data_IF_795544376601
#
_entry.id   IF_795544376601
#
_cell.length_a   1.000
_cell.length_b   1.000
_cell.length_c   1.000
_cell.angle_alpha   90.00
_cell.angle_beta   90.00
_cell.angle_gamma   90.00
#
_symmetry.space_group_name_H-M   'P 1'
#
loop_
_entity.id
_entity.type
_entity.pdbx_description
1 polymer ?
#
# COMPACT_ATOMS: atom_id res chain seq x y z
N UNK A 1 -46.44 -65.68 19.73
CA UNK A 1 -44.80 -65.36 19.06
C UNK A 1 -44.60 -64.71 20.31
N UNK A 2 -43.47 -65.35 21.34
CA UNK A 2 -42.27 -66.42 20.94
C UNK A 2 -40.96 -65.84 19.63
N UNK A 3 -40.31 -65.34 19.95
CA UNK A 3 -39.10 -65.80 20.67
C UNK A 3 -38.07 -65.20 20.67
N UNK A 4 -36.79 -64.86 21.71
CA UNK A 4 -36.30 -65.05 22.90
C UNK A 4 -35.35 -64.31 23.31
N UNK A 5 -34.69 -64.48 24.47
CA UNK A 5 -33.26 -64.00 25.25
C UNK A 5 -32.66 -65.38 24.84
N UNK A 6 -30.96 -65.45 25.79
CA UNK A 6 -30.18 -64.40 26.37
C UNK A 6 -28.62 -64.33 26.09
N UNK A 7 -28.12 -63.51 26.99
CA UNK A 7 -26.90 -64.08 27.98
C UNK A 7 -26.28 -63.05 28.29
N UNK A 8 -25.60 -62.93 29.75
CA UNK A 8 -25.21 -63.78 30.69
C UNK A 8 -23.47 -64.05 30.67
N UNK A 9 -22.62 -64.15 31.61
CA UNK A 9 -22.50 -63.68 32.74
C UNK A 9 -20.80 -63.27 33.54
N UNK A 10 -20.28 -62.47 34.04
CA UNK A 10 -19.19 -62.63 34.68
C UNK A 10 -18.90 -60.84 35.50
N UNK A 11 -19.00 -60.72 36.89
CA UNK A 11 -17.88 -61.51 37.83
C UNK A 11 -16.52 -60.89 37.46
N UNK A 12 -15.91 -60.35 38.24
CA UNK A 12 -15.49 -60.07 39.89
C UNK A 12 -14.44 -59.11 40.38
N UNK A 13 -14.58 -58.91 41.69
CA UNK A 13 -14.03 -57.93 42.69
C UNK A 13 -12.29 -57.29 42.53
N UNK A 14 -12.22 -56.37 42.86
CA UNK A 14 -10.77 -55.13 43.45
C UNK A 14 -11.30 -54.13 43.01
N UNK A 15 -10.79 -53.09 44.04
CA UNK A 15 -9.48 -52.94 44.72
C UNK A 15 -8.72 -52.12 44.08
N UNK A 16 -8.14 -50.78 44.77
CA UNK A 16 -8.72 -50.07 46.37
C UNK A 16 -8.51 -48.70 46.02
N UNK A 17 -8.89 -47.82 47.14
CA UNK A 17 -8.98 -46.42 47.89
C UNK A 17 -7.75 -45.91 47.32
N UNK A 18 -8.01 -44.31 47.42
CA UNK A 18 -8.61 -43.67 48.68
C UNK A 18 -9.07 -41.98 48.12
N UNK A 19 -10.10 -41.47 48.47
CA UNK A 19 -10.45 -39.60 49.12
C UNK A 19 -9.84 -38.84 47.81
N UNK A 20 -11.02 -38.04 47.81
CA UNK A 20 -10.39 -36.60 46.94
C UNK A 20 -11.41 -35.76 47.09
N UNK A 21 -10.66 -34.43 47.47
CA UNK A 21 -10.88 -33.11 47.76
C UNK A 21 -11.91 -32.64 48.58
N UNK A 22 -11.86 -31.07 49.24
CA UNK A 22 -13.15 -30.90 49.55
C UNK A 22 -13.20 -29.21 48.83
N UNK A 23 -14.24 -28.87 49.21
CA UNK A 23 -14.83 -27.97 48.07
C UNK A 23 -14.80 -26.41 48.99
N UNK A 24 -14.28 -24.87 48.15
CA UNK A 24 -14.54 -23.51 48.61
C UNK A 24 -14.98 -22.47 48.08
N UNK A 25 -15.88 -21.67 48.08
CA UNK A 25 -16.37 -20.78 47.04
C UNK A 25 -16.35 -19.27 46.73
N UNK A 26 -16.77 -18.38 46.07
CA UNK A 26 -15.65 -17.38 45.38
C UNK A 26 -16.66 -16.10 45.86
N UNK A 27 -15.73 -14.97 45.65
CA UNK A 27 -16.77 -13.02 45.66
C UNK A 27 -15.90 -13.25 44.23
N UNK A 28 -17.42 -12.73 43.42
CA UNK A 28 -17.67 -11.50 43.72
C UNK A 28 -17.23 -10.40 42.57
N UNK A 29 -18.39 -9.69 41.81
CA UNK A 29 -17.66 -8.53 41.16
C UNK A 29 -17.91 -6.82 40.88
N UNK A 30 -16.84 -6.24 40.51
CA UNK A 30 -17.32 -4.53 40.74
C UNK A 30 -16.82 -3.72 39.36
N UNK A 31 -17.42 -2.65 38.88
CA UNK A 31 -16.64 -1.86 38.35
C UNK A 31 -17.78 -0.88 37.92
N UNK A 32 -17.10 0.38 37.43
CA UNK A 32 -15.98 1.25 37.05
C UNK A 32 -15.44 1.99 37.52
N UNK A 33 -14.81 3.16 36.69
CA UNK A 33 -14.19 4.32 36.81
C UNK A 33 -12.69 4.36 37.71
N UNK A 34 -12.22 5.62 37.17
CA UNK A 34 -12.16 6.29 36.13
C UNK A 34 -10.61 6.99 35.49
N UNK A 35 -10.22 7.42 34.78
CA UNK A 35 -8.80 8.68 34.25
C UNK A 35 -7.95 8.94 35.06
N UNK A 36 -7.00 9.30 34.02
CA UNK A 36 -5.58 9.63 33.92
C UNK A 36 -4.63 8.97 35.59
N UNK A 37 -3.55 8.40 34.74
CA UNK A 37 -2.33 8.44 35.13
C UNK A 37 -1.46 8.53 34.32
N UNK A 38 -0.20 9.38 34.68
CA UNK A 38 0.92 10.01 33.58
C UNK A 38 1.66 9.30 33.66
N UNK A 39 2.83 9.36 31.96
CA UNK A 39 4.27 8.80 31.66
C UNK A 39 5.23 9.45 32.20
N UNK A 40 5.74 8.74 32.99
CA UNK A 40 7.07 10.23 33.38
C UNK A 40 8.28 9.17 33.32
N UNK A 41 9.30 9.47 32.78
CA UNK A 41 10.45 8.49 32.07
C UNK A 41 11.23 8.30 33.65
N UNK A 42 11.26 7.41 33.34
CA UNK A 42 12.79 6.66 34.86
C UNK A 42 13.83 6.81 34.04
N UNK A 43 14.51 8.10 34.74
CA UNK A 43 16.11 7.91 33.92
C UNK A 43 17.40 7.79 34.93
N UNK A 44 17.62 6.32 35.73
CA UNK A 44 18.59 6.12 36.14
C UNK A 44 19.51 5.20 35.58
N UNK A 45 20.60 5.01 35.01
CA UNK A 45 21.54 3.99 35.26
C UNK A 45 22.63 3.58 33.77
N UNK A 46 23.55 4.99 33.97
CA UNK A 46 24.50 4.41 32.99
C UNK A 46 24.97 3.49 32.64
N UNK A 47 25.07 2.39 31.90
CA UNK A 47 26.07 1.83 31.43
C UNK A 47 25.70 1.89 29.91
N UNK A 48 26.76 1.78 29.03
CA UNK A 48 26.70 2.31 27.67
C UNK A 48 27.24 1.27 26.56
N UNK A 49 26.57 0.51 26.89
CA UNK A 49 25.60 -0.58 25.87
C UNK A 49 26.09 0.26 24.26
N UNK A 50 27.11 0.00 23.47
CA UNK A 50 27.56 0.20 22.25
C UNK A 50 26.19 0.04 22.01
N UNK A 51 25.51 0.94 20.82
CA UNK A 51 24.09 0.44 19.61
C UNK A 51 24.82 -0.49 18.72
N UNK A 52 24.91 -1.39 18.70
CA UNK A 52 25.32 -2.25 17.91
C UNK A 52 24.20 -1.74 16.45
N UNK A 53 24.86 -0.86 15.45
CA UNK A 53 24.26 -0.48 14.37
C UNK A 53 24.25 -2.47 13.28
N UNK A 54 23.28 -2.53 13.27
CA UNK A 54 22.54 -3.98 12.40
C UNK A 54 22.66 -3.06 11.30
N UNK A 55 23.73 -2.66 10.33
CA UNK A 55 23.96 -2.70 9.13
C UNK A 55 23.52 -3.89 8.30
N UNK A 56 22.82 -4.24 7.34
CA UNK A 56 22.45 -4.73 6.78
C UNK A 56 23.88 -5.41 5.76
N UNK A 57 24.32 -6.43 6.52
CA UNK A 57 25.06 -7.34 6.29
C UNK A 57 25.05 -8.40 5.39
N UNK A 58 25.81 -8.20 3.63
CA UNK A 58 25.39 -9.14 2.63
C UNK A 58 25.93 -10.87 3.23
N UNK A 59 25.28 -11.94 3.25
CA UNK A 59 25.21 -12.72 3.49
C UNK A 59 26.09 -13.66 2.54
N UNK A 60 27.51 -13.87 2.88
CA UNK A 60 28.00 -14.62 2.20
C UNK A 60 28.13 -16.25 2.14
N UNK A 61 26.96 -16.33 0.76
CA UNK A 61 26.25 -17.93 0.39
C UNK A 61 27.42 -18.52 -0.70
N UNK A 62 28.12 -19.49 0.38
CA UNK A 62 28.40 -20.46 0.01
C UNK A 62 27.62 -21.36 -1.02
N UNK A 63 27.40 -20.90 -2.62
CA UNK A 63 27.09 -21.54 -3.44
C UNK A 63 27.82 -20.92 -4.73
N UNK A 64 28.06 -21.53 -5.82
CA UNK A 64 28.39 -21.11 -7.41
C UNK A 64 27.86 -19.74 -7.57
N UNK A 65 29.16 -19.21 -8.09
CA UNK A 65 29.34 -17.51 -8.06
C UNK A 65 27.91 -17.43 -8.90
N UNK A 66 27.36 -15.98 -8.12
CA UNK A 66 26.19 -15.92 -8.87
C UNK A 66 25.60 -15.19 -10.53
N UNK A 67 25.35 -16.20 -11.50
CA UNK A 67 25.59 -16.01 -13.09
C UNK A 67 25.19 -14.46 -12.92
N UNK A 68 26.09 -13.36 -14.16
CA UNK A 68 25.50 -12.20 -13.86
C UNK A 68 24.06 -11.85 -14.47
N UNK A 69 23.19 -11.07 -13.43
CA UNK A 69 21.82 -10.85 -13.12
C UNK A 69 21.45 -10.54 -14.65
N UNK A 70 20.74 -11.40 -14.88
CA UNK A 70 20.07 -10.74 -16.04
C UNK A 70 17.94 -10.61 -15.93
N UNK A 71 17.59 -9.77 -15.43
CA UNK A 71 16.52 -9.42 -15.28
C UNK A 71 15.42 -9.84 -16.36
N UNK A 72 15.84 -9.57 -17.71
CA UNK A 72 15.06 -9.79 -18.68
C UNK A 72 14.92 -11.72 -18.85
N UNK A 73 15.62 -12.36 -18.28
CA UNK A 73 15.22 -14.12 -18.59
C UNK A 73 14.02 -14.56 -18.12
N UNK A 74 13.05 -14.27 -19.10
CA UNK A 74 11.56 -15.14 -19.02
C UNK A 74 11.60 -16.31 -19.41
N UNK A 75 12.68 -17.22 -19.64
CA UNK A 75 12.61 -18.28 -20.44
C UNK A 75 12.31 -19.58 -19.56
N UNK A 76 12.82 -19.53 -18.20
CA UNK A 76 12.35 -20.44 -17.32
C UNK A 76 10.65 -20.19 -16.45
N UNK A 77 10.14 -18.40 -16.56
CA UNK A 77 9.11 -18.17 -15.53
C UNK A 77 8.09 -18.25 -16.55
N UNK A 78 7.63 -18.16 -17.83
CA UNK A 78 6.82 -18.15 -18.48
C UNK A 78 6.29 -19.88 -18.74
N UNK A 79 7.27 -20.49 -18.70
CA UNK A 79 7.00 -22.00 -18.45
C UNK A 79 6.64 -22.75 -17.22
N UNK A 80 7.36 -22.14 -16.05
CA UNK A 80 6.90 -22.29 -14.57
C UNK A 80 5.35 -21.85 -14.56
N UNK A 81 4.93 -20.47 -14.72
CA UNK A 81 3.33 -19.97 -15.08
C UNK A 81 2.56 -21.18 -15.88
N UNK A 82 3.12 -21.74 -17.05
CA UNK A 82 2.66 -22.65 -17.65
C UNK A 82 2.31 -24.16 -16.77
N UNK A 83 3.12 -24.59 -16.32
CA UNK A 83 3.40 -25.91 -15.15
C UNK A 83 2.48 -25.58 -14.66
N UNK A 84 2.34 -24.22 -13.17
CA UNK A 84 1.63 -24.14 -12.21
C UNK A 84 0.06 -24.32 -12.80
N UNK A 85 -0.14 -23.37 -14.22
CA UNK A 85 -1.66 -23.38 -14.40
C UNK A 85 -2.75 -24.90 -15.03
N UNK A 86 -1.21 -25.85 -15.62
CA UNK A 86 -1.57 -27.37 -15.69
C UNK A 86 -1.72 -28.10 -13.95
N UNK A 87 -1.47 -27.52 -13.14
CA UNK A 87 -1.79 -27.87 -12.13
C UNK A 87 0.17 -29.15 -11.32
N UNK A 88 1.24 -28.90 -12.72
CA UNK A 88 2.08 -29.67 -12.69
C UNK A 88 3.03 -28.72 -11.11
N UNK A 89 2.88 -29.22 -9.88
CA UNK A 89 3.80 -28.55 -9.11
C UNK A 89 4.91 -28.81 -8.95
N UNK A 90 5.87 -30.13 -9.59
CA UNK A 90 7.08 -30.99 -9.44
C UNK A 90 7.68 -29.91 -10.56
N UNK A 91 7.24 -29.78 -11.96
CA UNK A 91 7.40 -28.68 -13.17
C UNK A 91 7.73 -27.47 -12.67
N UNK A 92 6.85 -26.69 -12.02
CA UNK A 92 6.43 -25.54 -11.15
C UNK A 92 7.89 -24.84 -10.20
N UNK A 93 8.38 -25.81 -9.29
CA UNK A 93 9.00 -25.85 -8.39
C UNK A 93 10.71 -26.10 -9.07
N UNK A 94 10.81 -26.85 -10.19
CA UNK A 94 12.16 -27.29 -11.00
C UNK A 94 12.25 -26.39 -11.79
N UNK A 95 11.48 -25.34 -12.73
CA UNK A 95 11.72 -24.65 -13.67
C UNK A 95 11.86 -23.20 -12.83
N UNK A 96 11.19 -22.66 -12.05
CA UNK A 96 11.37 -21.95 -10.48
C UNK A 96 12.90 -21.85 -10.41
N UNK A 97 13.32 -22.86 -9.93
CA UNK A 97 14.54 -23.58 -9.32
C UNK A 97 15.90 -23.49 -10.59
N UNK A 98 15.27 -23.24 -11.43
CA UNK A 98 16.65 -23.40 -12.65
C UNK A 98 15.99 -21.47 -13.45
N UNK A 99 15.14 -20.82 -12.70
CA UNK A 99 15.08 -19.46 -13.20
C UNK A 99 15.89 -18.51 -12.46
N UNK A 100 15.76 -19.05 -11.02
CA UNK A 100 16.41 -18.57 -9.73
C UNK A 100 17.88 -18.67 -9.62
N UNK A 101 18.61 -20.46 -10.36
CA UNK A 101 19.79 -20.33 -10.42
C UNK A 101 20.67 -19.59 -11.67
N UNK A 102 19.45 -18.81 -12.86
CA UNK A 102 20.02 -18.13 -13.18
C UNK A 102 20.12 -16.98 -13.39
N UNK A 103 19.65 -16.57 -12.06
CA UNK A 103 19.91 -14.69 -11.55
C UNK A 103 18.41 -14.07 -12.06
N UNK A 104 17.11 -14.72 -11.72
CA UNK A 104 15.84 -14.62 -12.11
C UNK A 104 15.56 -13.77 -10.36
N UNK A 105 15.47 -12.69 -10.18
CA UNK A 105 14.65 -12.10 -8.78
C UNK A 105 13.53 -12.65 -8.74
N UNK A 106 12.48 -12.42 -9.08
CA UNK A 106 11.03 -13.11 -9.35
C UNK A 106 11.09 -14.65 -9.06
N UNK A 107 11.91 -14.90 -10.02
CA UNK A 107 12.25 -16.76 -9.61
C UNK A 107 12.07 -16.84 -7.95
N UNK A 108 13.31 -16.30 -7.66
CA UNK A 108 13.64 -16.21 -6.25
C UNK A 108 11.98 -16.02 -5.13
N UNK A 109 11.52 -14.72 -5.39
CA UNK A 109 10.62 -14.59 -4.72
C UNK A 109 9.35 -15.46 -5.17
N UNK A 110 8.71 -16.07 -6.35
CA UNK A 110 7.56 -17.22 -6.58
C UNK A 110 8.73 -18.32 -5.53
N UNK A 111 9.68 -18.75 -5.16
CA UNK A 111 10.07 -19.59 -4.55
C UNK A 111 9.83 -19.26 -3.05
N UNK A 112 10.32 -18.27 -2.84
CA UNK A 112 9.99 -17.58 -1.25
C UNK A 112 8.21 -18.18 -0.90
N UNK A 113 7.34 -17.58 -1.29
CA UNK A 113 5.95 -17.33 -1.07
C UNK A 113 5.89 -19.42 -1.58
N UNK A 114 6.36 -20.13 -2.34
CA UNK A 114 6.37 -21.43 -2.37
C UNK A 114 6.48 -22.01 -0.73
N UNK A 115 7.57 -21.64 -0.18
CA UNK A 115 8.14 -22.47 0.78
C UNK A 115 7.72 -21.35 2.14
N UNK A 116 6.78 -20.57 2.01
CA UNK A 116 6.09 -19.51 3.16
C UNK A 116 4.74 -20.21 3.07
N UNK A 117 4.11 -20.19 2.22
CA UNK A 117 2.65 -20.87 1.72
C UNK A 117 2.45 -22.18 2.48
N UNK A 118 3.30 -23.36 1.84
CA UNK A 118 3.76 -24.96 2.10
C UNK A 118 2.35 -25.43 1.52
N UNK A 119 1.86 -24.87 0.86
CA UNK A 119 0.72 -25.77 -0.22
C UNK A 119 0.61 -26.47 -1.20
N UNK A 120 2.38 -25.97 -1.77
CA UNK A 120 2.67 -27.40 -2.62
C UNK A 120 3.55 -27.77 -2.78
N UNK A 121 4.35 -27.44 -1.47
CA UNK A 121 5.74 -27.75 -1.16
C UNK A 121 6.23 -27.02 0.28
N UNK A 122 7.05 -28.29 1.08
CA UNK A 122 7.23 -28.24 2.75
C UNK A 122 6.98 -26.95 3.17
N UNK A 123 6.74 -26.71 4.33
CA UNK A 123 6.58 -25.09 4.95
C UNK A 123 8.08 -24.96 5.51
N UNK A 124 8.23 -24.02 4.77
CA UNK A 124 10.60 -23.43 4.92
C UNK A 124 9.98 -22.09 5.36
N UNK A 125 10.54 -21.62 6.22
CA UNK A 125 10.37 -19.98 6.68
C UNK A 125 11.55 -19.51 6.68
N UNK A 126 12.77 -20.84 6.35
CA UNK A 126 14.53 -20.47 6.78
C UNK A 126 14.84 -20.21 5.06
N UNK A 127 14.07 -21.28 4.61
CA UNK A 127 14.35 -21.18 2.52
C UNK A 127 13.69 -19.66 2.22
N UNK A 128 12.38 -19.46 2.60
CA UNK A 128 11.46 -18.64 2.32
C UNK A 128 12.32 -17.17 2.32
N UNK A 129 13.14 -17.15 3.50
CA UNK A 129 13.66 -15.54 3.58
C UNK A 129 14.97 -15.98 2.76
N UNK A 130 15.48 -16.50 3.04
CA UNK A 130 16.64 -17.24 2.09
C UNK A 130 16.66 -16.40 0.57
N UNK A 131 15.72 -17.07 -0.27
CA UNK A 131 15.09 -16.53 -1.34
C UNK A 131 14.40 -15.50 -1.22
N UNK A 132 14.14 -15.40 -0.49
CA UNK A 132 13.48 -13.42 0.05
C UNK A 132 14.52 -12.30 -0.16
N UNK A 133 15.59 -12.20 0.52
CA UNK A 133 16.97 -11.79 0.58
C UNK A 133 17.54 -11.80 -0.73
N UNK A 134 17.90 -12.51 -1.60
CA UNK A 134 18.24 -12.98 -2.82
C UNK A 134 17.73 -12.35 -3.79
N UNK A 135 16.29 -12.39 -3.57
CA UNK A 135 15.27 -11.47 -4.86
C UNK A 135 15.53 -9.96 -4.56
N UNK A 136 15.71 -9.57 -3.40
CA UNK A 136 15.76 -7.68 -2.76
C UNK A 136 17.30 -7.56 -3.01
N UNK A 137 18.38 -8.40 -3.07
CA UNK A 137 19.29 -8.27 -3.44
C UNK A 137 19.86 -8.06 -4.77
N UNK A 138 18.80 -8.91 -5.77
CA UNK A 138 18.68 -8.53 -6.97
C UNK A 138 17.69 -7.28 -6.79
N UNK A 139 17.31 -6.66 -6.74
CA UNK A 139 16.32 -5.15 -6.39
C UNK A 139 15.17 -5.62 -6.79
N UNK A 140 14.44 -7.18 -6.33
CA UNK A 140 13.15 -7.01 -6.26
C UNK A 140 11.73 -6.28 -5.91
N UNK A 141 10.60 -5.29 -6.41
CA UNK A 141 10.32 -4.75 -5.44
C UNK A 141 9.53 -5.17 -4.64
N UNK A 142 8.91 -6.14 -5.14
CA UNK A 142 7.93 -7.23 -4.10
C UNK A 142 8.83 -7.64 -3.07
N UNK A 143 9.99 -8.41 -2.95
CA UNK A 143 10.96 -9.11 -2.21
C UNK A 143 11.17 -7.72 -0.90
N UNK A 144 11.85 -6.52 -1.42
CA UNK A 144 11.84 -5.67 -1.14
C UNK A 144 10.77 -5.21 0.20
N UNK A 145 9.43 -4.70 -0.37
CA UNK A 145 8.40 -4.95 0.49
C UNK A 145 8.06 -5.84 1.20
N UNK A 146 8.31 -6.98 1.19
CA UNK A 146 7.94 -7.96 1.88
C UNK A 146 9.00 -7.94 3.49
N UNK A 147 10.49 -7.96 2.68
CA UNK A 147 11.37 -7.65 3.92
C UNK A 147 11.05 -6.14 4.88
N UNK A 148 10.89 -5.15 4.26
CA UNK A 148 10.06 -3.83 5.16
C UNK A 148 9.17 -4.63 6.05
N UNK A 149 8.11 -5.12 5.33
CA UNK A 149 7.36 -5.64 6.34
C UNK A 149 7.62 -6.51 7.50
N UNK A 150 8.16 -7.25 7.12
CA UNK A 150 9.36 -8.20 8.26
C UNK A 150 9.76 -7.86 9.51
N UNK A 151 10.60 -5.82 8.83
CA UNK A 151 10.94 -5.53 10.05
C UNK A 151 10.08 -4.45 10.80
N UNK A 152 9.28 -4.18 10.29
CA UNK A 152 8.09 -3.49 10.86
C UNK A 152 7.55 -4.17 12.00
N UNK A 153 7.27 -5.79 11.75
CA UNK A 153 6.38 -6.62 12.75
C UNK A 153 7.68 -6.96 13.61
N UNK A 154 8.84 -7.08 13.06
CA UNK A 154 9.45 -8.24 13.96
C UNK A 154 9.35 -9.43 13.58
N UNK A 155 9.03 -9.88 12.40
CA UNK A 155 8.89 -11.76 12.20
C UNK A 155 10.13 -12.17 12.09
N UNK A 156 11.14 -11.67 11.57
CA UNK A 156 12.30 -12.22 11.18
C UNK A 156 13.32 -11.99 12.46
N UNK A 157 13.50 -11.21 13.72
CA UNK A 157 13.98 -10.34 14.89
C UNK A 157 13.47 -9.33 15.57
N UNK A 158 14.07 -8.32 15.68
CA UNK A 158 13.63 -7.33 16.85
C UNK A 158 12.78 -6.72 15.72
N UNK A 159 11.53 -5.87 16.14
CA UNK A 159 10.39 -4.70 15.15
C UNK A 159 12.18 -3.26 14.54
N UNK A 160 11.79 -2.57 13.84
CA UNK A 160 12.60 -1.59 13.31
C UNK A 160 11.66 -0.97 12.56
N UNK A 161 11.10 -0.33 12.51
CA UNK A 161 10.03 0.72 12.20
C UNK A 161 10.67 1.43 11.28
N UNK A 162 11.91 2.10 11.51
CA UNK A 162 12.61 2.65 10.42
C UNK A 162 13.35 2.03 9.23
N UNK A 163 14.05 1.20 9.61
CA UNK A 163 14.59 0.15 8.36
C UNK A 163 13.47 -0.48 7.52
N UNK A 164 12.36 -0.58 8.23
CA UNK A 164 11.31 -1.20 7.39
C UNK A 164 10.12 -0.25 7.00
N UNK A 165 10.14 1.01 7.18
CA UNK A 165 9.37 2.04 6.54
C UNK A 165 10.70 2.52 5.29
N UNK A 166 11.75 2.73 5.41
CA UNK A 166 12.83 2.60 4.35
C UNK A 166 13.09 1.95 3.06
N UNK A 167 12.72 0.64 3.41
CA UNK A 167 12.32 -0.45 2.81
C UNK A 167 10.93 -0.53 1.83
N UNK A 168 9.71 -0.28 2.43
CA UNK A 168 8.84 0.38 1.67
C UNK A 168 8.97 1.32 0.94
N UNK A 169 9.32 2.50 1.41
CA UNK A 169 9.54 3.54 0.11
C UNK A 169 10.31 3.27 -0.96
N UNK A 170 11.42 2.73 -0.75
CA UNK A 170 12.16 2.03 -1.46
C UNK A 170 11.24 0.85 -2.94
N UNK A 171 10.73 0.27 -2.40
CA UNK A 171 9.96 -0.64 -3.18
C UNK A 171 8.77 -0.13 -3.48
N UNK A 172 7.98 1.28 -3.09
CA UNK A 172 7.20 2.16 -3.61
C UNK A 172 7.62 3.24 -4.79
N UNK A 173 9.13 3.16 -5.47
CA UNK A 173 9.30 3.97 -6.74
C UNK A 173 9.09 2.76 -7.53
N UNK A 174 9.23 1.93 -7.17
CA UNK A 174 8.61 0.87 -9.02
C UNK A 174 7.43 0.09 -8.43
N UNK A 175 7.25 -0.60 -7.25
CA UNK A 175 5.79 -1.53 -7.33
C UNK A 175 4.42 -0.29 -6.79
N UNK A 176 3.45 -0.77 -7.87
CA UNK A 176 2.04 -0.11 -7.39
C UNK A 176 1.55 -0.81 -6.15
N UNK A 177 2.10 -1.87 -5.82
CA UNK A 177 1.59 -2.46 -4.97
C UNK A 177 2.38 -1.78 -3.39
N UNK A 178 3.08 -1.30 -3.61
CA UNK A 178 4.13 -1.04 -2.86
C UNK A 178 3.91 0.40 -2.43
N UNK A 179 3.42 0.97 -3.54
CA UNK A 179 2.88 2.60 -3.41
C UNK A 179 1.27 2.73 -2.64
N UNK A 180 0.66 1.72 -2.65
CA UNK A 180 -0.50 1.61 -2.02
C UNK A 180 -0.36 0.94 -0.32
N UNK A 181 0.29 0.24 -0.12
CA UNK A 181 1.10 -0.57 1.62
C UNK A 181 1.62 1.09 1.79
N UNK A 182 2.50 1.37 1.57
CA UNK A 182 3.39 3.00 1.41
C UNK A 182 2.34 4.39 2.18
N UNK A 183 1.81 4.04 0.79
CA UNK A 183 0.22 4.94 1.50
C UNK A 183 -0.05 4.97 2.28
N UNK A 184 -0.79 3.67 3.18
CA UNK A 184 -1.91 3.08 3.76
C UNK A 184 -0.97 2.92 5.58
N UNK A 185 0.27 3.13 5.48
CA UNK A 185 1.20 3.30 6.44
C UNK A 185 1.44 4.75 6.65
N UNK A 186 1.50 5.58 5.95
CA UNK A 186 1.65 6.63 6.56
C UNK A 186 0.63 7.80 6.87
N UNK A 187 -1.12 6.98 5.86
CA UNK A 187 -2.14 7.70 6.47
C UNK A 187 -2.85 7.21 7.30
N UNK A 188 -2.02 6.46 8.44
CA UNK A 188 -3.06 5.74 9.55
C UNK A 188 -4.14 4.60 9.09
N UNK A 189 -3.63 4.02 8.37
CA UNK A 189 -4.59 2.57 8.11
C UNK A 189 -4.24 1.47 8.03
N UNK A 190 -3.00 1.66 8.49
CA UNK A 190 -2.27 0.52 9.26
C UNK A 190 -1.81 0.64 11.12
N UNK A 191 -2.29 -0.28 11.84
CA UNK A 191 -1.74 -0.32 13.41
C UNK A 191 -0.31 0.19 13.64
N UNK A 192 0.43 -0.28 12.39
CA UNK A 192 1.81 0.50 12.80
C UNK A 192 1.63 1.82 11.65
N UNK A 193 1.66 2.74 11.96
CA UNK A 193 1.58 4.23 10.80
C UNK A 193 2.57 5.60 11.88
N UNK A 194 2.74 6.06 10.55
CA UNK A 194 3.69 7.13 10.34
C UNK A 194 3.35 8.08 11.15
N UNK A 195 1.77 8.45 10.57
CA UNK A 195 1.20 10.22 10.94
C UNK A 195 1.27 10.86 10.25
N UNK A 196 1.19 10.65 8.74
CA UNK A 196 1.80 11.40 7.49
C UNK A 196 0.54 11.31 6.62
N UNK A 197 -0.29 11.84 6.82
CA UNK A 197 -1.43 11.94 6.20
C UNK A 197 -1.43 12.45 4.55
N UNK A 198 -0.78 13.31 4.67
CA UNK A 198 -0.30 14.36 3.34
C UNK A 198 1.20 13.35 2.65
N UNK A 199 1.65 12.63 2.98
CA UNK A 199 2.53 11.92 2.52
C UNK A 199 1.89 10.22 2.23
N UNK A 200 1.15 10.42 2.91
CA UNK A 200 -0.04 9.12 2.90
C UNK A 200 -1.26 9.17 1.68
N UNK A 201 -1.16 10.47 1.20
CA UNK A 201 -1.83 10.76 -0.19
C UNK A 201 -1.40 10.65 -0.85
N UNK A 202 -0.33 11.29 -0.97
CA UNK A 202 0.59 11.43 -1.87
C UNK A 202 0.73 9.95 -2.57
N UNK A 203 1.39 9.19 -2.12
CA UNK A 203 1.33 7.81 -2.26
C UNK A 203 0.40 6.65 -2.73
N UNK A 204 -0.95 7.12 -2.00
CA UNK A 204 -2.29 6.06 -2.65
C UNK A 204 -2.70 7.23 -4.36
N UNK A 205 -2.43 8.21 -4.37
CA UNK A 205 -2.74 8.95 -5.61
C UNK A 205 -1.73 8.04 -6.53
N UNK A 206 -0.35 7.95 -6.31
CA UNK A 206 0.36 7.41 -7.19
C UNK A 206 0.14 6.09 -7.53
N UNK A 207 -0.56 5.42 -6.61
CA UNK A 207 -1.31 3.86 -6.71
C UNK A 207 -2.26 4.16 -7.64
N UNK A 208 -3.29 5.04 -7.48
CA UNK A 208 -4.29 5.09 -7.57
C UNK A 208 -4.33 5.50 -9.05
N UNK A 209 -3.51 6.19 -10.03
CA UNK A 209 -3.19 7.09 -11.26
C UNK A 209 -2.56 5.44 -12.12
N UNK A 210 -1.89 5.00 -11.65
CA UNK A 210 -1.14 3.21 -11.23
C UNK A 210 -2.50 2.28 -11.81
N UNK A 211 -3.48 2.75 -11.33
CA UNK A 211 -4.90 1.66 -11.45
C UNK A 211 -4.99 1.06 -10.59
N UNK A 212 -4.56 0.85 -9.32
CA UNK A 212 -4.97 0.07 -7.98
C UNK A 212 -6.18 0.58 -7.77
N UNK A 213 -7.62 0.00 -7.74
CA UNK A 213 -8.64 0.40 -6.94
C UNK A 213 -8.64 0.54 -5.45
N UNK A 214 -8.11 -0.18 -5.05
CA UNK A 214 -7.69 -0.53 -2.97
C UNK A 214 -7.35 0.94 -3.13
N UNK A 215 -6.30 1.30 -3.99
CA UNK A 215 -5.74 2.91 -3.24
C UNK A 215 -6.18 4.16 -3.63
N UNK A 216 -7.16 3.86 -5.15
CA UNK A 216 -8.56 4.94 -5.58
C UNK A 216 -9.37 4.74 -4.00
N UNK A 217 -9.92 3.41 -3.58
CA UNK A 217 -10.99 4.14 -2.63
C UNK A 217 -10.22 4.28 -1.29
N UNK A 218 -8.99 3.53 -0.82
CA UNK A 218 -8.78 4.78 0.34
C UNK A 218 -8.11 6.22 0.36
N UNK A 219 -7.80 6.58 -0.42
CA UNK A 219 -7.77 8.04 -0.81
C UNK A 219 -9.21 8.76 -1.15
N UNK A 220 -10.19 7.92 -1.69
CA UNK A 220 -11.29 8.25 -1.94
C UNK A 220 -12.13 8.85 -0.14
N UNK A 221 -12.25 6.97 0.49
CA UNK A 221 -12.13 7.14 1.68
C UNK A 221 -11.79 8.58 2.84
N UNK A 222 -10.35 8.59 2.81
CA UNK A 222 -9.07 9.73 3.07
C UNK A 222 -9.81 11.44 2.82
N UNK A 223 -10.47 11.73 1.66
CA UNK A 223 -11.49 12.91 1.77
C UNK A 223 -12.44 12.79 1.92
N UNK A 224 -13.32 12.02 1.77
CA UNK A 224 -14.72 11.66 2.67
C UNK A 224 -14.59 11.63 4.53
N UNK A 225 -13.70 11.45 4.88
CA UNK A 225 -13.53 11.43 6.57
C UNK A 225 -12.64 12.93 6.73
N UNK A 226 -12.02 13.45 6.23
CA UNK A 226 -11.98 15.08 6.06
C UNK A 226 -12.66 15.63 5.74
N UNK A 227 -14.33 15.14 5.49
CA UNK A 227 -15.41 16.28 4.78
C UNK A 227 -15.43 16.41 3.42
N UNK A 228 -13.89 16.27 2.62
CA UNK A 228 -13.75 16.68 1.53
C UNK A 228 -14.55 16.05 0.04
N UNK A 229 -16.00 15.99 0.18
CA UNK A 229 -16.60 15.21 -0.93
C UNK A 229 -16.63 15.25 -2.44
N UNK A 230 -15.78 16.46 -2.36
CA UNK A 230 -15.48 17.10 -4.18
C UNK A 230 -14.48 16.26 -4.03
N UNK A 231 -13.33 15.77 -3.46
CA UNK A 231 -12.01 15.19 -4.07
C UNK A 231 -12.48 13.51 -3.81
N UNK A 232 -13.48 13.28 -2.51
CA UNK A 232 -13.97 11.66 -2.23
C UNK A 232 -14.26 11.22 -3.88
N UNK A 233 -15.58 11.57 -4.11
CA UNK A 233 -16.00 11.38 -4.95
C UNK A 233 -15.61 10.54 -6.94
N UNK A 234 -15.20 11.43 -7.60
CA UNK A 234 -13.89 11.47 -7.90
C UNK A 234 -13.56 9.72 -8.01
N UNK A 235 -12.39 9.99 -6.87
CA UNK A 235 -11.65 8.55 -6.64
C UNK A 235 -12.54 7.71 -5.95
N UNK A 236 -13.83 7.56 -5.81
CA UNK A 236 -14.62 6.27 -5.37
C UNK A 236 -15.15 6.18 -6.68
N UNK A 237 -15.10 6.85 -7.84
CA UNK A 237 -16.12 6.60 -8.81
C UNK A 237 -15.01 5.45 -9.49
N UNK A 238 -14.31 5.90 -9.70
CA UNK A 238 -12.39 5.38 -10.44
C UNK A 238 -12.50 4.19 -9.73
N UNK A 239 -12.44 3.56 -8.52
CA UNK A 239 -12.49 2.27 -7.77
C UNK A 239 -13.60 1.66 -8.30
N UNK A 240 -14.89 2.05 -8.29
CA UNK A 240 -15.80 1.36 -8.58
C UNK A 240 -16.21 1.08 -10.01
N UNK A 241 -16.09 1.79 -10.42
CA UNK A 241 -15.25 1.56 -12.41
C UNK A 241 -14.88 0.44 -12.69
N UNK A 242 -13.78 0.14 -11.50
CA UNK A 242 -13.24 -0.94 -11.32
C UNK A 242 -13.54 -2.09 -10.68
N UNK A 243 -14.46 -2.24 -10.15
CA UNK A 243 -15.17 -3.23 -9.69
C UNK A 243 -15.16 -3.34 -8.24
N UNK A 244 -14.67 -1.87 -7.41
CA UNK A 244 -14.63 -1.94 -5.96
C UNK A 244 -15.93 -1.87 -5.64
N UNK A 245 -16.24 -2.98 -4.22
CA UNK A 245 -17.50 -2.72 -4.24
C UNK A 245 -17.71 -1.79 -3.30
N UNK A 246 -16.06 -2.08 -2.03
CA UNK A 246 -16.76 -0.82 -0.86
C UNK A 246 -17.14 1.02 -1.99
N UNK A 247 -15.96 1.12 -2.41
CA UNK A 247 -16.06 2.02 -3.51
C UNK A 247 -17.57 2.00 -3.92
N UNK A 248 -18.32 1.58 -4.22
CA UNK A 248 -19.93 1.44 -5.03
C UNK A 248 -20.81 1.71 -3.65
N UNK A 249 -20.42 0.94 -2.58
CA UNK A 249 -21.26 1.10 -1.57
C UNK A 249 -20.89 2.70 -1.09
N UNK A 250 -19.80 3.19 -0.98
CA UNK A 250 -19.60 4.21 0.28
C UNK A 250 -20.13 5.41 -1.15
N UNK A 251 -19.67 5.42 -2.64
CA UNK A 251 -19.97 6.41 -3.82
C UNK A 251 -21.67 6.89 -3.14
N UNK A 252 -22.38 5.61 -3.59
CA UNK A 252 -24.20 5.59 -3.50
C UNK A 252 -24.66 6.60 -2.05
N UNK A 253 -23.72 6.50 -0.78
CA UNK A 253 -24.02 6.91 0.34
C UNK A 253 -23.69 8.77 0.70
N UNK A 254 -22.67 9.02 -0.82
CA UNK A 254 -22.12 10.33 -0.41
C UNK A 254 -22.84 11.02 -1.46
N UNK A 255 -23.35 10.52 -3.28
CA UNK A 255 -24.21 10.89 -4.04
C UNK A 255 -25.02 9.87 -4.44
N UNK A 256 -25.79 9.57 -4.15
CA UNK A 256 -27.05 8.72 -4.91
C UNK A 256 -27.13 8.51 -6.27
N UNK A 257 -26.72 9.78 -7.07
CA UNK A 257 -26.48 9.96 -8.55
C UNK A 257 -25.62 9.44 -9.44
N UNK A 258 -24.12 9.77 -8.43
CA UNK A 258 -23.00 9.37 -9.01
C UNK A 258 -22.70 8.03 -9.07
N UNK A 259 -22.31 7.67 -10.83
CA UNK A 259 -22.25 6.35 -11.41
C UNK A 259 -20.79 6.21 -11.44
N UNK A 260 -20.70 4.73 -11.50
CA UNK A 260 -19.14 4.27 -11.62
C UNK A 260 -18.63 4.19 -13.03
N UNK A 261 -17.62 5.20 -13.00
CA UNK A 261 -17.19 5.74 -14.28
C UNK A 261 -15.75 4.52 -14.46
N UNK A 262 -16.29 3.43 -15.68
CA UNK A 262 -15.51 2.36 -15.71
C UNK A 262 -14.54 2.91 -16.47
N UNK A 263 -12.83 2.20 -16.66
CA UNK A 263 -11.86 2.87 -16.53
C UNK A 263 -12.24 3.72 -17.87
N UNK A 264 -11.81 5.27 -17.36
CA UNK A 264 -11.52 6.70 -17.72
C UNK A 264 -10.40 6.68 -17.25
N UNK A 265 -9.10 7.43 -18.08
CA UNK A 265 -8.00 8.18 -17.50
C UNK A 265 -8.93 9.56 -17.70
N UNK A 266 -8.00 10.77 -16.87
CA UNK A 266 -8.81 12.19 -17.42
C UNK A 266 -8.99 12.16 -19.03
N UNK A 267 -9.94 11.93 -19.14
CA UNK A 267 -10.64 11.43 -20.74
C UNK A 267 -11.91 12.16 -20.87
N UNK A 268 -11.65 13.37 -21.09
CA UNK A 268 -12.64 13.99 -22.40
C UNK A 268 -14.10 14.11 -22.36
N UNK A 269 -14.73 13.08 -21.62
CA UNK A 269 -16.69 13.38 -21.49
C UNK A 269 -16.56 14.54 -20.62
N UNK A 270 -15.91 15.03 -19.59
CA UNK A 270 -16.79 16.50 -19.04
C UNK A 270 -16.42 17.85 -19.34
N UNK A 271 -15.40 17.28 -21.08
CA UNK A 271 -15.77 18.75 -22.01
C UNK A 271 -16.87 19.10 -22.79
N UNK A 272 -18.15 18.61 -22.36
CA UNK A 272 -19.10 18.97 -22.93
C UNK A 272 -19.89 20.21 -23.07
N UNK A 273 -18.85 21.10 -23.40
CA UNK A 273 -18.92 22.78 -23.57
C UNK A 273 -17.55 22.96 -23.20
N UNK A 274 -16.27 22.74 -23.22
CA UNK A 274 -15.08 22.90 -22.99
C UNK A 274 -14.74 23.10 -24.63
N UNK A 275 -13.52 23.87 -24.41
CA UNK A 275 -12.90 24.06 -25.83
C UNK A 275 -11.61 22.90 -25.77
N UNK A 276 -11.27 22.26 -26.67
CA UNK A 276 -10.12 21.28 -26.72
C UNK A 276 -8.96 21.85 -25.68
N UNK A 277 -7.96 23.19 -25.97
CA UNK A 277 -7.19 23.34 -25.35
C UNK A 277 -7.03 23.32 -24.03
N UNK A 278 -8.59 23.38 -23.24
CA UNK A 278 -8.78 23.69 -21.96
C UNK A 278 -8.19 22.70 -21.22
N UNK A 279 -8.36 21.39 -21.63
CA UNK A 279 -7.60 20.19 -20.58
C UNK A 279 -6.27 20.29 -20.88
N UNK A 280 -6.03 20.70 -21.93
CA UNK A 280 -4.31 20.50 -22.02
C UNK A 280 -3.58 21.65 -20.89
N UNK A 281 -4.11 22.93 -21.01
CA UNK A 281 -3.82 23.98 -20.18
C UNK A 281 -3.78 23.71 -18.51
N UNK A 282 -4.76 22.81 -18.09
CA UNK A 282 -5.33 22.10 -17.08
C UNK A 282 -3.82 20.84 -16.26
N UNK A 283 -4.07 20.09 -17.28
CA UNK A 283 -2.47 19.22 -17.20
C UNK A 283 -1.33 20.19 -16.76
N UNK A 284 -1.19 20.80 -18.11
CA UNK A 284 0.15 21.64 -17.63
C UNK A 284 0.06 22.12 -16.70
N UNK A 285 -0.72 22.95 -15.92
CA UNK A 285 -0.64 23.76 -14.81
C UNK A 285 -0.50 23.09 -13.40
N UNK A 286 -1.23 21.47 -13.52
CA UNK A 286 -1.49 20.53 -12.67
C UNK A 286 0.17 20.26 -12.56
N UNK A 287 0.99 19.74 -13.78
CA UNK A 287 2.14 19.27 -13.85
C UNK A 287 3.14 20.32 -13.73
N UNK A 288 3.09 21.80 -13.49
CA UNK A 288 3.63 22.84 -12.50
C UNK A 288 3.60 22.77 -10.90
N UNK A 289 2.47 22.74 -10.28
CA UNK A 289 1.85 23.12 -9.27
C UNK A 289 2.34 21.01 -8.35
N UNK A 290 2.38 20.03 -9.00
CA UNK A 290 2.55 18.66 -8.36
C UNK A 290 4.29 19.09 -7.87
N UNK A 291 4.98 19.72 -8.30
CA UNK A 291 6.34 19.85 -8.82
C UNK A 291 6.71 20.07 -7.08
N UNK A 292 8.15 19.42 -6.34
CA UNK A 292 8.33 20.34 -5.21
C UNK A 292 9.57 21.13 -5.12
N UNK A 293 9.48 22.47 -4.14
CA UNK A 293 10.56 23.69 -4.75
C UNK A 293 9.43 24.68 -5.67
N UNK A 294 9.16 24.95 -6.13
CA UNK A 294 8.45 25.71 -6.81
C UNK A 294 8.83 27.15 -6.49
N UNK A 295 8.85 27.73 -7.84
CA UNK A 295 9.08 29.30 -7.40
C UNK A 295 7.82 30.18 -7.37
N UNK A 296 7.53 31.07 -6.99
CA UNK A 296 5.91 32.01 -6.98
C UNK A 296 5.85 32.39 -8.79
N UNK A 297 6.74 32.74 -9.37
CA UNK A 297 6.45 32.86 -10.89
C UNK A 297 6.21 31.44 -11.58
N UNK A 298 6.75 29.98 -11.05
CA UNK A 298 5.55 29.01 -11.70
C UNK A 298 4.38 28.99 -11.42
N UNK A 299 4.06 28.92 -10.35
CA UNK A 299 2.61 29.35 -9.62
C UNK A 299 1.50 30.27 -10.09
N UNK A 300 2.40 31.37 -10.33
CA UNK A 300 1.78 32.65 -10.95
C UNK A 300 1.48 31.77 -12.49
N UNK A 301 2.24 31.02 -12.89
CA UNK A 301 2.05 31.03 -14.43
C UNK A 301 0.86 29.60 -14.58
N UNK A 302 1.39 28.66 -13.29
CA UNK A 302 -0.19 27.48 -13.41
C UNK A 302 -1.34 28.59 -12.80
N UNK A 303 -1.28 28.97 -11.95
CA UNK A 303 -2.79 30.22 -11.61
C UNK A 303 -3.13 30.58 -12.97
N UNK A 304 -2.03 31.45 -14.02
CA UNK A 304 -2.81 31.85 -15.39
C UNK A 304 -3.15 30.90 -16.37
N UNK A 305 -2.55 29.80 -16.34
CA UNK A 305 -3.15 28.80 -16.90
C UNK A 305 -4.41 27.89 -16.84
N UNK A 306 -4.58 27.81 -15.09
CA UNK A 306 -5.85 27.63 -14.55
C UNK A 306 -6.70 28.70 -15.00
N UNK A 307 -6.74 30.03 -14.92
CA UNK A 307 -7.65 30.87 -15.50
C UNK A 307 -8.05 30.94 -16.95
N UNK A 308 -6.96 30.71 -17.88
CA UNK A 308 -7.45 30.12 -18.94
C UNK A 308 -8.21 29.20 -19.06
N UNK A 309 -7.88 27.67 -19.13
CA UNK A 309 -8.75 26.68 -19.17
C UNK A 309 -10.19 27.35 -18.22
N UNK A 310 -10.21 27.61 -16.94
CA UNK A 310 -11.59 28.01 -16.81
C UNK A 310 -12.38 28.67 -17.65
N UNK A 311 -11.78 29.99 -17.78
CA UNK A 311 -12.27 30.99 -19.24
C UNK A 311 -12.47 30.07 -20.69
N UNK A 312 -11.97 29.29 -20.62
CA UNK A 312 -12.60 27.87 -21.54
C UNK A 312 -13.47 27.23 -21.56
N UNK A 313 -14.11 26.87 -20.10
CA UNK A 313 -14.94 25.76 -19.86
C UNK A 313 -14.57 24.58 -19.00
N UNK A 314 -13.11 25.04 -18.53
CA UNK A 314 -12.89 23.48 -17.87
C UNK A 314 -13.31 23.92 -15.82
N UNK A 315 -14.26 22.98 -16.13
CA UNK A 315 -15.25 23.00 -14.39
C UNK A 315 -13.94 22.59 -13.05
N UNK A 316 -13.15 22.17 -13.35
CA UNK A 316 -12.23 21.70 -12.29
C UNK A 316 -10.97 23.23 -12.16
N UNK A 317 -11.01 23.75 -12.99
CA UNK A 317 -9.73 25.01 -12.62
C UNK A 317 -10.39 25.90 -12.12
N UNK A 318 -11.90 26.50 -11.78
CA UNK A 318 -12.61 27.19 -10.85
C UNK A 318 -11.96 26.95 -9.18
N UNK A 319 -11.69 25.34 -9.46
CA UNK A 319 -11.32 24.99 -7.72
C UNK A 319 -9.64 25.65 -7.02
N UNK A 320 -8.83 25.25 -8.48
CA UNK A 320 -7.30 25.73 -8.35
C UNK A 320 -7.31 26.74 -8.55
N UNK A 321 -8.19 27.59 -8.63
CA UNK A 321 -7.88 29.34 -8.62
C UNK A 321 -7.81 29.88 -7.14
N UNK A 322 -8.98 29.42 -6.47
CA UNK A 322 -9.36 29.45 -4.87
C UNK A 322 -8.17 28.88 -4.34
N UNK A 323 -7.68 27.42 -4.45
CA UNK A 323 -6.10 27.01 -3.78
C UNK A 323 -5.56 28.03 -4.25
N UNK A 324 -4.82 28.48 -5.51
CA UNK A 324 -4.01 28.91 -5.43
C UNK A 324 -4.21 30.93 -5.40
N UNK A 325 -4.90 31.41 -4.94
CA UNK A 325 -5.77 32.61 -4.83
C UNK A 325 -4.89 33.67 -4.23
N UNK A 326 -3.73 33.02 -3.13
CA UNK A 326 -2.91 33.40 -2.06
C UNK A 326 -1.68 34.25 -3.01
N UNK A 327 -1.40 33.07 -4.33
CA UNK A 327 -0.29 33.16 -4.80
C UNK A 327 -0.68 34.27 -5.86
N UNK A 328 -2.21 34.15 -6.31
CA UNK A 328 -2.69 35.82 -7.29
C UNK A 328 -2.26 37.08 -6.54
N UNK A 329 -2.56 37.46 -5.10
CA UNK A 329 -2.18 38.49 -4.18
C UNK A 329 -0.30 38.69 -3.92
N UNK A 330 0.00 37.68 -3.89
CA UNK A 330 0.96 37.93 -4.03
C UNK A 330 2.24 38.71 -5.07
N UNK A 331 1.95 37.70 -6.45
CA UNK A 331 2.30 38.61 -7.70
C UNK A 331 1.44 39.61 -8.27
N UNK A 332 0.11 40.14 -7.69
CA UNK A 332 0.06 41.87 -7.98
C UNK A 332 0.39 42.08 -7.08
N UNK A 333 0.96 41.93 -5.86
CA UNK A 333 1.86 43.07 -4.60
C UNK A 333 3.28 42.96 -5.41
N UNK A 334 4.07 41.76 -6.34
CA UNK A 334 4.92 41.81 -6.89
C UNK A 334 5.29 42.58 -8.03
N UNK A 335 4.40 42.51 -8.63
CA UNK A 335 4.42 42.42 -10.56
C UNK A 335 2.90 42.81 -10.98
N UNK A 336 2.53 44.32 -10.79
CA UNK A 336 1.14 44.67 -11.18
C UNK A 336 1.07 44.36 -12.64
N UNK A 337 0.26 43.60 -12.90
CA UNK A 337 -0.09 43.17 -13.99
C UNK A 337 0.35 42.15 -14.63
N UNK A 338 1.32 41.39 -14.45
CA UNK A 338 2.11 40.45 -14.65
C UNK A 338 1.13 39.03 -14.94
N UNK A 339 0.20 38.86 -14.17
CA UNK A 339 -1.18 37.58 -14.84
C UNK A 339 -1.80 37.83 -15.94
N UNK A 340 -2.24 38.81 -16.31
CA UNK A 340 -2.89 39.54 -17.59
C UNK A 340 -1.67 39.16 -18.71
N UNK A 341 -0.70 39.60 -18.47
CA UNK A 341 0.15 39.82 -19.34
C UNK A 341 0.68 37.81 -19.68
N UNK A 342 0.78 37.18 -18.87
CA UNK A 342 1.50 35.69 -19.06
C UNK A 342 -0.60 34.81 -19.50
N UNK A 343 -1.48 34.99 -19.10
CA UNK A 343 -2.66 34.62 -19.46
C UNK A 343 -2.52 35.46 -20.89
N UNK A 344 -2.04 36.52 -21.48
CA UNK A 344 -2.01 36.91 -23.03
C UNK A 344 -0.80 35.94 -24.00
N UNK A 345 0.20 35.75 -23.33
CA UNK A 345 1.12 34.89 -23.75
C UNK A 345 0.31 33.31 -24.48
N UNK A 346 -0.19 32.60 -22.67
CA UNK A 346 -0.97 31.61 -22.82
C UNK A 346 -2.30 31.45 -23.96
N UNK A 347 -2.98 32.32 -24.43
CA UNK A 347 -3.81 32.75 -25.44
C UNK A 347 -3.52 33.00 -26.75
N UNK A 348 -2.18 33.18 -27.36
CA UNK A 348 -1.34 33.31 -28.45
C UNK A 348 -0.28 32.46 -28.93
N UNK A 349 -0.46 31.12 -27.90
CA UNK A 349 0.42 29.92 -28.49
C UNK A 349 -0.44 29.59 -29.51
N UNK A 350 0.10 28.84 -30.42
CA UNK A 350 -0.85 28.40 -31.39
C UNK A 350 -0.55 26.30 -31.28
#
# INVERSE_FOLDING_TARGET
>A
MLRSTPLAIMLILGGCTTESVPIVSPPSAQHPASSEDIYQPANTGEEQVMADQSVWLPVQVESPAPAVPNPNNRIGLDDANAAKARGDVAQYISLLQQAADQGNPQAHYDLAKVFTEGTIAVRDLEKANEHLRVAAEFGYPEAVRVIGWQLIRGDTGPADLQAGTDLIERAAQSSVRAQREAGMLFANLYQYHLNDPAKGKIYLAMASDAGDSDASFQLGKLYHDEGNDLEAVPRLSVAAGQGNTRAMKLLRQIDPTATATGMSTPSADNTSGARPDSERLYQQANAIILRSGRTLEQEARAYAMFAVAHDQGHQLAGTELKALSGVKTLMDEQDPGWLDLEKRKILALP
#
